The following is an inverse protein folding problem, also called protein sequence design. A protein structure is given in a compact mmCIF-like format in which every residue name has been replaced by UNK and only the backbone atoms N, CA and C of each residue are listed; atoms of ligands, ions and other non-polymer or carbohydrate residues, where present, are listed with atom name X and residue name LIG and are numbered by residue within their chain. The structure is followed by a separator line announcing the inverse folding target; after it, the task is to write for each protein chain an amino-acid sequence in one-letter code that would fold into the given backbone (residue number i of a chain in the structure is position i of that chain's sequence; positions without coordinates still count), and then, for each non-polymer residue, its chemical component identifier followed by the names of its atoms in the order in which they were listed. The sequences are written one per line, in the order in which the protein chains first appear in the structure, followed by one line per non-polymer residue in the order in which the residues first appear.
data_IF_150878073185
#
_entry.id   IF_150878073185
#
_cell.length_a   1.000
_cell.length_b   1.000
_cell.length_c   1.000
_cell.angle_alpha   90.00
_cell.angle_beta   90.00
_cell.angle_gamma   90.00
#
_symmetry.space_group_name_H-M   'P 1'
#
loop_
_entity.id
_entity.type
_entity.pdbx_description
1 polymer ?
#
# COMPACT_ATOMS: atom_id res chain seq x y z
N UNK A 1 19.13 -4.45 -15.00
CA UNK A 1 18.32 -2.77 -14.42
C UNK A 1 17.29 -3.19 -13.43
N UNK A 2 17.07 -2.77 -12.62
CA UNK A 2 15.87 -2.54 -11.78
C UNK A 2 14.14 -2.65 -13.01
N UNK A 3 13.42 -3.06 -13.00
CA UNK A 3 12.25 -2.88 -14.15
C UNK A 3 11.02 -3.22 -12.94
N UNK A 4 9.90 -2.49 -13.07
CA UNK A 4 8.56 -2.43 -12.31
C UNK A 4 7.12 -2.23 -13.11
N UNK A 5 7.12 -3.79 -12.87
CA UNK A 5 6.20 -4.26 -14.16
C UNK A 5 4.84 -4.06 -13.82
N UNK A 6 4.69 -3.44 -12.69
CA UNK A 6 3.38 -3.10 -12.33
C UNK A 6 3.03 -1.28 -11.99
N UNK A 7 1.77 -1.25 -12.44
CA UNK A 7 1.03 0.14 -12.78
C UNK A 7 0.93 0.51 -11.01
N UNK A 8 0.79 2.22 -11.40
CA UNK A 8 0.90 3.03 -9.55
C UNK A 8 -0.61 2.14 -9.21
N UNK A 9 -0.64 2.36 -8.11
CA UNK A 9 -2.07 2.01 -7.46
C UNK A 9 -3.61 2.64 -7.70
N UNK A 10 -3.98 2.03 -8.09
CA UNK A 10 -5.20 2.59 -8.37
C UNK A 10 -6.17 3.27 -7.76
N UNK A 11 -6.68 1.86 -6.45
CA UNK A 11 -7.50 1.93 -5.48
C UNK A 11 -6.96 2.27 -3.90
N UNK A 12 -7.69 2.80 -3.22
CA UNK A 12 -7.21 2.97 -1.76
C UNK A 12 -6.71 1.80 -0.93
N UNK A 13 -5.99 1.15 -0.54
CA UNK A 13 -5.90 -0.06 0.55
C UNK A 13 -7.22 -1.06 1.14
N UNK A 14 -7.87 0.25 1.66
CA UNK A 14 -8.55 0.02 2.70
C UNK A 14 -10.15 -1.06 1.55
N UNK A 15 -10.11 -0.57 -0.08
CA UNK A 15 -11.08 -1.13 -0.37
C UNK A 15 -10.44 -2.51 -0.96
N UNK A 16 -9.52 -3.09 -0.74
CA UNK A 16 -8.69 -4.26 -1.06
C UNK A 16 -8.67 -4.91 0.11
N UNK A 17 -8.52 -4.79 1.45
CA UNK A 17 -7.81 -5.59 2.41
C UNK A 17 -9.05 -5.38 3.41
N UNK A 18 -10.39 -4.72 3.31
CA UNK A 18 -11.31 -5.04 4.34
C UNK A 18 -12.32 -5.69 3.58
N UNK A 19 -12.15 -6.62 1.91
CA UNK A 19 -12.65 -7.93 1.54
C UNK A 19 -12.17 -9.00 2.38
N UNK A 20 -11.04 -8.86 2.85
CA UNK A 20 -10.42 -10.05 3.86
C UNK A 20 -11.20 -9.96 5.43
N UNK A 21 -11.57 -11.30 5.97
CA UNK A 21 -11.74 -11.50 7.11
C UNK A 21 -10.54 -10.56 8.18
N UNK A 22 -9.41 -11.68 7.48
CA UNK A 22 -8.19 -11.34 8.47
C UNK A 22 -7.99 -9.90 9.17
N UNK A 23 -8.65 -8.70 8.25
CA UNK A 23 -8.22 -7.37 8.59
C UNK A 23 -9.80 -7.08 9.07
N UNK A 24 -10.78 -7.39 8.33
CA UNK A 24 -12.17 -7.14 8.60
C UNK A 24 -12.34 -7.49 10.38
N UNK A 25 -12.06 -8.44 10.70
CA UNK A 25 -12.22 -8.62 12.42
C UNK A 25 -11.81 -7.58 13.10
N UNK A 26 -10.79 -7.05 12.83
CA UNK A 26 -10.17 -5.89 13.79
C UNK A 26 -11.53 -4.36 13.80
N UNK A 27 -11.47 -4.45 12.68
CA UNK A 27 -12.35 -3.23 12.99
C UNK A 27 -13.98 -3.22 13.64
N UNK A 28 -14.05 -4.64 13.93
CA UNK A 28 -14.78 -5.07 14.86
C UNK A 28 -14.76 -4.86 16.28
N UNK A 29 -13.45 -5.64 16.46
CA UNK A 29 -13.49 -5.67 17.98
C UNK A 29 -12.52 -4.27 18.73
N UNK A 30 -11.56 -3.94 17.64
CA UNK A 30 -10.76 -2.55 17.59
C UNK A 30 -10.68 -1.50 16.90
N UNK A 31 -12.20 -0.69 17.04
CA UNK A 31 -12.23 0.56 15.75
C UNK A 31 -11.03 1.36 15.48
N UNK A 32 -10.92 1.65 16.42
CA UNK A 32 -9.83 2.70 16.76
C UNK A 32 -8.35 2.74 16.49
N UNK A 33 -7.73 1.02 17.01
CA UNK A 33 -6.77 0.72 16.77
C UNK A 33 -6.70 0.65 15.13
N UNK A 34 -8.01 -0.44 14.38
CA UNK A 34 -7.82 -0.70 13.34
C UNK A 34 -7.89 0.76 11.98
N UNK A 35 -8.29 1.58 12.41
CA UNK A 35 -8.05 3.24 11.58
C UNK A 35 -6.63 3.76 11.91
N UNK A 36 -5.89 3.44 12.63
CA UNK A 36 -4.29 3.82 13.28
C UNK A 36 -3.45 2.94 12.17
N UNK A 37 -3.94 1.69 12.56
CA UNK A 37 -3.07 1.01 10.91
C UNK A 37 -3.53 1.09 9.58
N UNK A 38 -4.72 1.19 9.95
CA UNK A 38 -5.10 1.21 8.29
C UNK A 38 -4.96 2.77 7.59
N UNK A 39 -4.19 4.03 8.09
CA UNK A 39 -3.48 4.94 7.76
C UNK A 39 -2.41 4.28 7.91
N UNK A 40 -1.27 4.05 8.73
CA UNK A 40 0.28 4.00 8.73
C UNK A 40 0.53 2.43 7.30
N UNK A 41 -0.58 1.59 7.43
CA UNK A 41 -0.59 0.74 6.30
C UNK A 41 -0.49 1.56 4.45
N UNK A 42 -1.76 2.37 4.63
CA UNK A 42 -1.53 3.23 3.55
C UNK A 42 -0.59 4.23 3.00
N UNK A 43 -0.36 4.70 4.60
CA UNK A 43 1.75 5.56 4.11
C UNK A 43 2.37 4.58 3.45
N UNK A 44 2.42 3.36 3.92
CA UNK A 44 3.61 2.63 3.65
C UNK A 44 3.55 1.69 2.50
N UNK A 45 2.31 1.66 1.93
CA UNK A 45 2.09 1.25 0.84
C UNK A 45 2.67 2.64 -0.48
N UNK A 46 2.29 3.45 -0.29
CA UNK A 46 2.55 4.67 -0.75
C UNK A 46 4.05 4.96 -1.23
N UNK A 47 4.69 5.07 0.22
CA UNK A 47 5.95 5.55 0.52
C UNK A 47 6.87 4.05 -0.48
N UNK A 48 6.45 2.66 -0.32
CA UNK A 48 6.80 1.60 -1.41
C UNK A 48 7.16 1.88 -2.65
N UNK A 49 6.09 2.28 -2.84
CA UNK A 49 5.36 2.29 -4.72
C UNK A 49 6.40 3.69 -4.88
N UNK A 50 6.46 4.52 -4.30
CA UNK A 50 7.85 5.79 -4.53
C UNK A 50 8.78 5.56 -4.74
N UNK A 51 9.27 4.53 -3.39
CA UNK A 51 10.85 3.92 -3.93
C UNK A 51 11.20 2.88 -5.07
N UNK A 52 10.21 2.17 -5.24
CA UNK A 52 10.55 1.39 -6.31
C UNK A 52 10.30 1.92 -7.79
N UNK A 53 9.25 3.07 -7.94
CA UNK A 53 9.44 4.35 -9.03
C UNK A 53 10.69 4.76 -9.38
N UNK A 54 11.11 5.59 -8.02
CA UNK A 54 12.82 6.14 -8.04
C UNK A 54 13.87 4.97 -8.83
N UNK A 55 13.64 3.69 -8.63
CA UNK A 55 14.27 2.94 -8.38
C UNK A 55 14.59 2.49 -10.20
N UNK A 56 13.20 2.25 -10.51
CA UNK A 56 13.25 2.18 -11.98
C UNK A 56 13.95 3.08 -12.81
N UNK A 57 13.35 4.63 -12.11
CA UNK A 57 13.79 5.44 -13.06
C UNK A 57 14.83 6.13 -13.29
N UNK A 58 15.72 5.69 -12.00
CA UNK A 58 17.19 6.08 -12.05
C UNK A 58 17.79 5.20 -13.18
N UNK A 59 17.30 3.57 -13.24
CA UNK A 59 17.51 3.21 -14.80
C UNK A 59 17.18 3.55 -15.71
N UNK A 60 16.48 3.87 -16.57
CA UNK A 60 16.09 4.60 -17.40
C UNK A 60 16.37 5.60 -18.12
N UNK A 61 17.48 6.63 -16.89
CA UNK A 61 17.95 7.78 -17.67
C UNK A 61 19.70 7.48 -17.49
N UNK A 62 20.29 6.32 -18.29
CA UNK A 62 21.67 5.97 -18.03
C UNK A 62 21.82 5.13 -19.82
#
# INVERSE_FOLDING_TARGET
PFQLDSKAPSIPLEEYIYNENRYKMLTRTMPEVAKKLLKEAQEGVLKRWKMYERLASTFEKK
#
